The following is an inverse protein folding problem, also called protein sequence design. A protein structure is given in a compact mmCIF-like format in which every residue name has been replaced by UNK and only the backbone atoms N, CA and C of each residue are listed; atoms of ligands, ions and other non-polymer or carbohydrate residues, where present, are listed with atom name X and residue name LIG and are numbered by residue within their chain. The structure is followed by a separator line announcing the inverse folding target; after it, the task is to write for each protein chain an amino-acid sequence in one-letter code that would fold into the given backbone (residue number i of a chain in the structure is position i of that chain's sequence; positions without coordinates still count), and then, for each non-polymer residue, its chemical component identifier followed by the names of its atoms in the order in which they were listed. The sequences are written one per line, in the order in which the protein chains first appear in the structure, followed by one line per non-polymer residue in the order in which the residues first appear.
data_IF_796578452890
#
_entry.id   IF_796578452890
#
_cell.length_a   1.000
_cell.length_b   1.000
_cell.length_c   1.000
_cell.angle_alpha   90.00
_cell.angle_beta   90.00
_cell.angle_gamma   90.00
#
_symmetry.space_group_name_H-M   'P 1'
#
loop_
_entity.id
_entity.type
_entity.pdbx_description
1 polymer ?
#
# COMPACT_ATOMS: atom_id res chain seq x y z
N UNK A 1 -0.65 11.22 2.03
CA UNK A 1 -2.31 11.13 1.57
C UNK A 1 -2.35 12.12 0.18
N UNK A 2 -1.91 12.40 -0.81
CA UNK A 2 -2.44 12.80 -1.61
C UNK A 2 -2.44 11.23 -2.59
N UNK A 3 -1.42 10.24 -2.74
CA UNK A 3 -1.28 8.97 -3.22
C UNK A 3 -2.47 8.01 -3.14
N UNK A 4 -2.66 8.01 -1.61
CA UNK A 4 -3.67 6.88 -1.21
C UNK A 4 -5.41 7.39 -1.66
N UNK A 5 -5.48 8.91 -1.90
CA UNK A 5 -6.81 9.14 -2.35
C UNK A 5 -6.96 9.39 -3.80
N UNK A 6 -5.66 9.21 -4.32
CA UNK A 6 -5.90 8.88 -5.85
C UNK A 6 -6.30 7.99 -6.43
N UNK A 7 -5.37 7.17 -5.91
CA UNK A 7 -5.90 5.46 -5.88
C UNK A 7 -6.98 5.17 -5.53
N UNK A 8 -7.64 5.44 -4.16
CA UNK A 8 -9.08 5.71 -3.99
C UNK A 8 -10.05 5.56 -5.17
N UNK A 9 -9.66 6.99 -5.63
CA UNK A 9 -10.33 8.02 -7.05
C UNK A 9 -10.64 6.44 -7.86
N UNK A 10 -9.27 6.07 -8.37
CA UNK A 10 -9.05 5.62 -9.35
C UNK A 10 -9.78 4.45 -9.51
N UNK A 11 -9.32 3.69 -8.15
CA UNK A 11 -10.57 2.44 -8.01
C UNK A 11 -11.52 2.28 -8.27
N UNK A 12 -12.08 3.91 -7.63
CA UNK A 12 -13.64 3.79 -7.57
C UNK A 12 -14.39 4.23 -8.79
N UNK A 13 -13.85 4.77 -9.75
CA UNK A 13 -14.22 5.05 -11.17
C UNK A 13 -14.03 4.08 -11.50
N UNK A 14 -13.09 2.63 -11.71
CA UNK A 14 -12.79 1.41 -12.10
C UNK A 14 -13.73 0.77 -12.07
N UNK A 15 -14.58 0.59 -10.38
CA UNK A 15 -15.25 -0.08 -10.05
C UNK A 15 -16.58 0.06 -10.44
N UNK A 16 -16.50 1.22 -11.50
CA UNK A 16 -18.58 1.77 -11.72
C UNK A 16 -18.09 1.72 -12.97
N UNK A 17 -17.28 1.95 -13.89
CA UNK A 17 -16.87 1.67 -14.93
C UNK A 17 -16.91 0.36 -15.72
N UNK A 18 -15.63 -0.42 -14.95
CA UNK A 18 -15.85 -1.92 -15.66
C UNK A 18 -16.99 -2.51 -15.73
N UNK A 19 -17.52 -2.71 -14.90
CA UNK A 19 -19.41 -3.37 -15.07
C UNK A 19 -19.95 -2.83 -16.45
N UNK A 20 -19.62 -1.78 -16.40
CA UNK A 20 -20.42 -0.89 -17.69
C UNK A 20 -19.65 -1.07 -19.13
N UNK A 21 -18.74 -0.76 -19.00
CA UNK A 21 -18.05 -1.14 -19.94
C UNK A 21 -17.93 -2.94 -20.52
N UNK A 22 -18.22 -3.71 -19.90
CA UNK A 22 -18.35 -5.19 -19.73
C UNK A 22 -19.98 -5.21 -20.49
N UNK A 23 -21.20 -4.82 -19.39
CA UNK A 23 -22.57 -4.53 -20.26
C UNK A 23 -22.42 -4.00 -21.68
N UNK A 24 -21.93 -2.93 -22.04
CA UNK A 24 -21.70 -2.39 -23.33
C UNK A 24 -21.09 -3.11 -24.40
N UNK A 25 -19.79 -3.81 -24.19
CA UNK A 25 -19.20 -4.97 -24.74
C UNK A 25 -20.06 -5.67 -25.50
N UNK A 26 -20.76 -6.02 -24.41
CA UNK A 26 -21.43 -7.24 -24.60
C UNK A 26 -22.42 -6.68 -25.49
N UNK A 27 -23.75 -6.02 -25.44
CA UNK A 27 -24.53 -5.35 -26.00
C UNK A 27 -24.10 -4.68 -27.72
N UNK A 28 -22.83 -4.21 -27.98
CA UNK A 28 -22.41 -4.31 -29.51
C UNK A 28 -21.68 -5.23 -29.39
N UNK A 29 -21.81 -6.05 -28.74
CA UNK A 29 -20.95 -7.67 -29.77
C UNK A 29 -19.55 -7.37 -30.13
N UNK A 30 -18.81 -6.72 -29.35
CA UNK A 30 -17.07 -6.33 -28.87
C UNK A 30 -16.93 -7.88 -29.03
N UNK A 31 -17.31 -9.08 -28.47
CA UNK A 31 -16.38 -10.02 -27.85
C UNK A 31 -16.44 -10.88 -29.12
N UNK A 32 -15.58 -11.11 -29.65
CA UNK A 32 -15.89 -12.21 -30.81
C UNK A 32 -16.26 -13.62 -30.57
N UNK A 33 -17.59 -13.82 -31.31
CA UNK A 33 -18.04 -14.85 -30.58
C UNK A 33 -19.70 -15.08 -30.02
N UNK A 34 -20.09 -13.76 -29.20
CA UNK A 34 -20.73 -12.78 -28.32
C UNK A 34 -22.02 -13.07 -29.27
N UNK A 35 -22.17 -12.38 -30.57
CA UNK A 35 -23.20 -12.58 -31.56
C UNK A 35 -24.19 -13.84 -31.97
N UNK A 36 -23.45 -14.58 -31.74
CA UNK A 36 -23.93 -16.05 -31.65
C UNK A 36 -24.93 -16.66 -30.14
N UNK A 37 -24.89 -15.81 -29.44
CA UNK A 37 -25.06 -16.33 -27.86
C UNK A 37 -26.54 -15.77 -28.15
N UNK A 38 -27.45 -16.52 -28.12
CA UNK A 38 -28.98 -16.25 -27.48
C UNK A 38 -29.08 -15.08 -26.18
N UNK A 39 -30.10 -14.35 -26.46
CA UNK A 39 -29.98 -13.02 -25.44
C UNK A 39 -29.94 -13.55 -24.00
N UNK A 40 -30.45 -15.24 -23.33
CA UNK A 40 -30.66 -15.30 -22.27
C UNK A 40 -29.19 -15.50 -21.72
N UNK A 41 -28.47 -16.50 -22.74
CA UNK A 41 -26.91 -16.85 -21.81
C UNK A 41 -26.24 -15.54 -22.25
N UNK A 42 -25.66 -14.09 -22.72
CA UNK A 42 -25.37 -13.15 -23.12
C UNK A 42 -26.04 -12.31 -21.74
N UNK A 43 -27.55 -11.95 -21.42
CA UNK A 43 -27.18 -11.92 -19.81
C UNK A 43 -26.75 -12.46 -19.25
N UNK A 44 -26.79 -13.52 -18.86
CA UNK A 44 -26.12 -14.66 -17.71
C UNK A 44 -24.45 -14.45 -17.79
N UNK A 45 -23.57 -14.40 -19.36
CA UNK A 45 -22.19 -14.45 -19.01
C UNK A 45 -22.04 -12.95 -19.09
N UNK A 46 -22.74 -11.64 -19.36
CA UNK A 46 -22.54 -10.16 -19.23
C UNK A 46 -22.44 -10.11 -17.62
N UNK A 47 -23.33 -10.59 -16.87
CA UNK A 47 -23.39 -9.95 -15.42
C UNK A 47 -22.32 -11.26 -14.83
N UNK A 48 -22.21 -12.02 -15.06
CA UNK A 48 -21.34 -12.70 -14.61
C UNK A 48 -19.70 -12.03 -14.55
N UNK A 49 -19.54 -12.10 -15.94
CA UNK A 49 -18.20 -11.02 -16.19
C UNK A 49 -18.26 -9.64 -15.37
N UNK A 50 -19.46 -8.98 -14.96
CA UNK A 50 -19.42 -7.62 -14.55
C UNK A 50 -19.16 -7.88 -13.31
N UNK A 51 -19.65 -9.28 -12.34
CA UNK A 51 -19.40 -9.03 -11.23
C UNK A 51 -17.99 -9.68 -10.56
N UNK A 52 -17.44 -10.76 -11.60
CA UNK A 52 -15.81 -11.18 -11.39
C UNK A 52 -14.95 -10.23 -11.87
N UNK A 53 -15.46 -9.11 -12.68
CA UNK A 53 -14.42 -7.87 -12.87
C UNK A 53 -14.98 -7.31 -11.75
N UNK A 54 -15.09 -6.29 -10.89
CA UNK A 54 -15.54 -5.58 -9.77
C UNK A 54 -14.57 -6.68 -8.98
N UNK A 55 -14.87 -7.70 -8.17
CA UNK A 55 -13.75 -8.73 -7.73
C UNK A 55 -12.26 -8.37 -7.71
N UNK A 56 -12.24 -8.29 -9.08
CA UNK A 56 -10.91 -8.42 -9.77
C UNK A 56 -10.05 -6.59 -9.35
N UNK A 57 -10.86 -5.49 -9.95
CA UNK A 57 -10.75 -4.42 -9.12
C UNK A 57 -10.52 -4.29 -7.93
N UNK A 58 -10.88 -4.83 -6.64
CA UNK A 58 -11.06 -4.97 -5.60
C UNK A 58 -9.67 -5.35 -5.33
N UNK A 59 -9.73 -6.94 -5.32
CA UNK A 59 -8.27 -7.44 -5.34
C UNK A 59 -6.87 -6.67 -5.79
N UNK A 60 -7.22 -5.86 -7.03
CA UNK A 60 -6.03 -5.09 -7.20
C UNK A 60 -5.83 -3.77 -6.74
N UNK A 61 -7.03 -3.36 -5.79
CA UNK A 61 -6.74 -2.12 -4.91
C UNK A 61 -6.21 -2.33 -3.73
N UNK A 62 -6.53 -3.53 -2.96
CA UNK A 62 -6.06 -3.96 -2.07
C UNK A 62 -4.38 -4.68 -1.59
N UNK A 63 -4.37 -5.15 -3.09
CA UNK A 63 -2.89 -5.25 -3.73
C UNK A 63 -2.02 -3.98 -3.83
N UNK A 64 -3.04 -2.94 -4.09
CA UNK A 64 -2.27 -1.68 -4.35
C UNK A 64 -2.00 -0.75 -2.91
N UNK A 65 -2.50 -1.07 -2.11
CA UNK A 65 -2.49 -0.61 -0.96
C UNK A 65 -1.65 -1.10 0.09
N UNK A 66 -1.40 -2.82 0.02
CA UNK A 66 -0.75 -3.25 0.73
C UNK A 66 0.85 -2.72 -0.04
N UNK A 67 1.09 -2.54 -0.96
CA UNK A 67 2.12 -2.25 -1.58
C UNK A 67 2.80 -1.17 -1.38
N UNK A 68 1.83 -0.12 -0.76
CA UNK A 68 2.20 1.32 -0.09
C UNK A 68 3.71 0.67 1.24
N UNK A 69 4.37 0.29 1.30
CA UNK A 69 5.40 0.05 2.53
C UNK A 69 5.37 1.48 3.24
N UNK A 70 4.70 1.30 4.34
CA UNK A 70 5.13 2.05 5.72
C UNK A 70 6.46 2.83 5.08
N UNK A 71 6.42 4.24 4.90
CA UNK A 71 7.75 5.16 4.78
C UNK A 71 7.93 4.32 6.48
N UNK A 72 9.43 3.88 5.86
CA UNK A 72 10.27 3.67 7.11
C UNK A 72 10.51 5.11 7.82
N UNK A 73 10.03 5.34 9.32
CA UNK A 73 10.34 6.26 9.70
C UNK A 73 11.85 6.24 9.81
N UNK A 74 12.69 6.58 9.47
CA UNK A 74 14.24 7.09 9.14
C UNK A 74 14.58 7.27 10.27
N UNK A 75 15.31 6.44 11.25
CA UNK A 75 15.28 7.13 12.48
C UNK A 75 16.25 8.38 12.52
N UNK A 76 15.86 9.48 13.30
CA UNK A 76 16.50 10.94 12.73
C UNK A 76 18.27 10.64 13.10
N UNK A 77 19.17 10.86 11.91
CA UNK A 77 20.72 10.36 11.68
C UNK A 77 21.30 10.96 13.02
N UNK A 78 20.71 11.88 13.51
CA UNK A 78 21.54 12.88 14.88
C UNK A 78 21.38 11.60 16.17
N UNK A 79 20.27 10.72 15.70
CA UNK A 79 20.21 9.55 17.31
C UNK A 79 21.40 8.80 16.81
N UNK A 80 21.21 7.91 15.54
CA UNK A 80 22.29 7.39 14.79
C UNK A 80 23.92 7.47 14.92
N UNK A 81 24.21 9.50 14.86
CA UNK A 81 25.47 10.06 15.01
C UNK A 81 25.50 9.66 16.40
N UNK A 82 24.73 10.24 17.38
CA UNK A 82 25.09 10.36 18.85
C UNK A 82 24.93 8.59 19.53
N UNK A 83 23.89 7.78 18.77
CA UNK A 83 24.14 5.91 19.52
C UNK A 83 25.73 5.69 19.17
N UNK A 84 26.32 5.95 17.83
CA UNK A 84 27.23 5.25 17.55
C UNK A 84 28.60 6.36 17.71
N UNK A 85 28.44 7.51 18.57
CA UNK A 85 29.60 8.36 19.45
C UNK A 85 29.31 7.79 20.57
N UNK A 86 28.43 7.46 21.25
CA UNK A 86 28.03 6.88 22.54
C UNK A 86 28.53 5.28 22.49
N UNK A 87 28.62 4.25 21.83
CA UNK A 87 29.01 3.09 21.52
C UNK A 87 30.62 3.28 21.44
N UNK A 88 31.23 4.47 20.57
CA UNK A 88 32.83 4.41 20.31
C UNK A 88 33.57 5.36 21.42
N UNK A 89 32.97 6.21 22.90
CA UNK A 89 33.61 5.95 23.64
C UNK A 89 33.79 4.88 24.65
N UNK A 90 35.28 4.72 24.00
CA UNK A 90 36.24 3.81 25.56
C UNK A 90 35.49 3.96 26.30
N UNK A 91 35.79 3.48 27.62
CA UNK A 91 35.80 3.01 29.03
C UNK A 91 36.99 3.37 29.14
N UNK A 92 36.91 4.92 28.52
CA UNK A 92 38.11 5.86 29.60
C UNK A 92 37.09 6.07 30.56
N UNK A 93 37.38 5.45 31.71
CA UNK A 93 38.08 5.82 32.95
C UNK A 93 37.15 6.66 33.45
N UNK A 94 36.09 5.84 34.52
CA UNK A 94 35.50 6.18 35.37
C UNK A 94 36.64 6.35 36.92
N UNK A 95 38.06 6.98 36.69
CA UNK A 95 39.04 6.57 37.22
C UNK A 95 39.79 8.29 36.77
N UNK A 96 38.86 9.51 37.56
CA UNK A 96 39.40 10.72 38.11
C UNK A 96 38.37 11.86 38.46
N UNK A 97 37.14 10.79 39.59
CA UNK A 97 36.74 12.03 40.33
C UNK A 97 36.57 11.68 41.75
N UNK A 98 37.19 10.97 42.01
CA UNK A 98 37.12 10.40 43.74
C UNK A 98 38.19 10.97 44.75
N UNK A 99 38.89 11.63 44.53
CA UNK A 99 39.51 11.96 45.28
C UNK A 99 40.02 13.91 45.97
N UNK A 100 38.77 13.82 46.32
CA UNK A 100 38.49 15.04 47.30
C UNK A 100 37.62 15.16 48.26
N UNK A 101 37.43 13.95 48.95
CA UNK A 101 36.33 13.87 50.13
C UNK A 101 36.52 13.24 51.30
N UNK A 102 37.92 12.64 51.63
CA UNK A 102 38.23 12.51 53.27
C UNK A 102 39.44 12.81 53.72
N UNK A 103 39.17 14.06 54.24
CA UNK A 103 39.84 14.20 55.41
C UNK A 103 39.90 15.61 55.96
N UNK A 104 38.43 16.01 56.99
CA UNK A 104 38.87 16.82 57.66
C UNK A 104 37.30 15.96 58.82
N UNK A 105 37.96 15.30 59.80
CA UNK A 105 37.44 15.39 61.13
C UNK A 105 38.26 15.15 62.56
#
# INVERSE_FOLDING_TARGET
MMGVVSKFFIASVLMWAAPIAIIYGFNHNLFPGSSKLSPESMTLWSGLLAVVSVNVVIVLYIYSAMKEPSDKHEPDAKFLADAKASIKQPAATEAESSSDRAKQE
#
